data_IF_729253349078
#
_entry.id   IF_729253349078
#
_cell.length_a   1.000
_cell.length_b   1.000
_cell.length_c   1.000
_cell.angle_alpha   90.00
_cell.angle_beta   90.00
_cell.angle_gamma   90.00
#
_symmetry.space_group_name_H-M   'P 1'
#
loop_
_entity.id
_entity.type
_entity.pdbx_description
1 polymer ?
#
# COMPACT_ATOMS: atom_id res chain seq x y z
N UNK A 1 42.16 -5.72 0.05
CA UNK A 1 40.56 -5.74 0.58
C UNK A 1 39.87 -4.67 -0.01
N UNK A 2 38.69 -4.61 -1.09
CA UNK A 2 38.16 -2.98 -1.12
C UNK A 2 36.81 -3.36 -0.64
N UNK A 3 36.31 -2.17 0.33
CA UNK A 3 34.95 -2.74 0.49
C UNK A 3 33.96 -2.46 -1.23
N UNK A 4 33.01 -3.62 -1.26
CA UNK A 4 32.14 -3.83 -1.83
C UNK A 4 31.28 -2.73 -2.24
N UNK A 5 31.65 -2.17 -3.07
CA UNK A 5 30.51 -1.45 -3.79
C UNK A 5 29.37 -1.64 -3.68
N UNK A 6 28.38 -1.66 -3.33
CA UNK A 6 26.99 -2.11 -3.53
C UNK A 6 26.23 -1.55 -4.66
N UNK A 7 26.58 -1.98 -6.23
CA UNK A 7 25.84 -1.39 -7.50
C UNK A 7 24.50 -0.87 -6.92
N UNK A 8 24.79 0.75 -7.31
CA UNK A 8 23.24 0.90 -7.19
C UNK A 8 22.12 0.94 -8.65
N UNK A 9 21.62 -0.10 -8.47
CA UNK A 9 20.53 -0.40 -9.19
C UNK A 9 19.15 -1.23 -8.35
N UNK A 10 18.65 -0.84 -7.64
CA UNK A 10 17.45 -0.26 -7.03
C UNK A 10 16.98 0.29 -8.52
N UNK A 11 16.19 -0.13 -8.99
CA UNK A 11 14.96 0.81 -9.62
C UNK A 11 14.51 1.60 -9.22
N UNK A 12 14.93 2.81 -9.91
CA UNK A 12 13.68 4.12 -9.58
C UNK A 12 12.61 3.79 -10.02
N UNK A 13 11.97 3.70 -8.68
CA UNK A 13 9.90 4.06 -9.40
C UNK A 13 9.96 4.58 -9.56
N UNK A 14 9.14 5.12 -10.62
CA UNK A 14 7.98 6.46 -10.88
C UNK A 14 7.06 6.24 -10.45
N UNK A 15 6.93 7.38 -9.02
CA UNK A 15 5.74 7.96 -8.49
C UNK A 15 4.47 8.51 -9.46
N UNK A 16 3.73 8.29 -10.26
CA UNK A 16 2.31 9.20 -10.66
C UNK A 16 1.76 10.15 -9.30
N UNK A 17 1.62 10.60 -9.33
CA UNK A 17 -0.09 11.09 -8.61
C UNK A 17 -0.91 11.77 -9.31
N UNK A 18 -2.29 11.20 -9.48
CA UNK A 18 -3.09 12.01 -10.29
C UNK A 18 -3.55 13.27 -9.24
N UNK A 19 -4.86 14.02 -9.61
CA UNK A 19 -5.38 14.92 -8.98
C UNK A 19 -5.70 14.55 -7.77
N UNK A 20 -4.86 15.66 -6.79
CA UNK A 20 -4.53 15.60 -5.19
C UNK A 20 -6.08 16.33 -4.97
N UNK A 21 -7.17 15.37 -4.25
CA UNK A 21 -8.42 15.91 -3.94
C UNK A 21 -8.47 16.82 -2.03
N UNK A 22 -8.17 17.83 -1.97
CA UNK A 22 -8.97 18.79 -0.60
C UNK A 22 -9.82 17.75 0.21
N UNK A 23 -9.50 16.87 0.45
CA UNK A 23 -10.51 16.10 1.55
C UNK A 23 -9.80 15.63 2.62
N UNK A 24 -11.22 15.37 3.79
CA UNK A 24 -10.82 14.90 4.75
C UNK A 24 -11.29 14.28 5.68
N UNK A 25 -10.06 13.71 6.39
CA UNK A 25 -10.74 11.88 7.26
C UNK A 25 -10.42 12.07 8.33
N UNK A 26 -10.93 11.38 9.48
CA UNK A 26 -10.48 11.19 11.29
C UNK A 26 -9.46 10.01 10.83
N UNK A 27 -8.16 10.41 11.29
CA UNK A 27 -7.52 9.73 11.27
C UNK A 27 -5.94 10.37 12.47
N UNK A 28 -4.89 9.46 12.85
CA UNK A 28 -4.10 10.20 13.61
C UNK A 28 -2.89 10.44 12.47
N UNK A 29 -1.35 10.93 13.50
CA UNK A 29 -0.47 10.44 12.35
C UNK A 29 0.03 9.36 11.67
N UNK A 30 -0.65 7.98 12.64
CA UNK A 30 -0.01 6.82 12.17
C UNK A 30 -0.68 6.46 10.38
N UNK A 31 -1.47 6.85 10.07
CA UNK A 31 -2.11 6.95 8.65
C UNK A 31 -0.72 7.09 7.74
N UNK A 32 -0.17 7.98 7.80
CA UNK A 32 0.87 8.41 7.17
C UNK A 32 2.45 7.19 7.04
N UNK A 33 2.35 6.25 8.08
CA UNK A 33 2.50 5.10 8.01
C UNK A 33 2.23 3.88 7.46
N UNK A 34 1.11 3.91 7.29
CA UNK A 34 0.24 3.10 6.77
C UNK A 34 0.20 2.81 5.10
N UNK A 35 -0.01 4.28 4.65
CA UNK A 35 0.77 4.67 3.49
C UNK A 35 2.22 4.61 3.21
N UNK A 36 3.14 4.89 3.76
CA UNK A 36 4.20 4.32 3.87
C UNK A 36 5.28 2.68 3.57
N UNK A 37 4.18 1.86 4.44
CA UNK A 37 4.02 0.70 3.84
C UNK A 37 3.48 0.20 2.96
N UNK A 38 2.68 0.53 2.42
CA UNK A 38 1.91 0.41 1.19
C UNK A 38 2.86 0.51 -0.22
N UNK A 39 3.29 1.85 -0.10
CA UNK A 39 4.12 2.23 -0.90
C UNK A 39 5.57 1.54 -0.93
N UNK A 40 6.71 1.20 0.30
CA UNK A 40 7.47 0.91 0.70
C UNK A 40 7.27 -0.90 -0.51
N UNK A 41 6.14 -1.67 0.09
CA UNK A 41 5.47 -2.48 -0.74
C UNK A 41 5.79 -2.79 -2.07
N UNK A 42 5.20 -1.40 -2.43
CA UNK A 42 4.54 -1.25 -3.88
C UNK A 42 5.73 -1.54 -5.13
N UNK A 43 7.07 -1.05 -3.82
CA UNK A 43 8.36 -0.53 -4.69
C UNK A 43 9.37 -1.99 -5.01
N UNK A 44 9.24 -2.65 -3.40
CA UNK A 44 10.27 -3.86 -2.67
C UNK A 44 10.17 -5.25 -3.65
N UNK A 45 8.71 -4.86 -3.53
CA UNK A 45 7.94 -6.28 -4.28
C UNK A 45 7.45 -5.98 -6.16
N UNK A 46 8.11 -5.11 -6.85
CA UNK A 46 7.74 -4.80 -7.90
C UNK A 46 8.88 -5.05 -8.97
N UNK A 47 9.05 -6.32 -9.44
CA UNK A 47 9.55 -6.94 -10.45
C UNK A 47 9.97 -6.69 -12.11
N UNK A 48 9.27 -5.30 -11.91
CA UNK A 48 8.87 -4.59 -13.51
C UNK A 48 10.52 -4.12 -13.99
N UNK A 49 10.24 -4.26 -15.37
CA UNK A 49 11.89 -3.26 -15.80
C UNK A 49 12.10 -1.83 -15.50
N UNK A 50 10.46 -1.45 -15.67
CA UNK A 50 10.25 0.14 -15.26
C UNK A 50 9.07 -0.22 -13.92
N UNK A 51 9.46 -0.08 -12.75
CA UNK A 51 8.62 -0.51 -11.66
C UNK A 51 7.89 0.95 -11.66
N UNK A 52 6.26 1.36 -11.56
CA UNK A 52 5.58 2.28 -11.44
C UNK A 52 4.66 1.94 -10.53
N UNK A 53 3.98 3.34 -9.78
CA UNK A 53 3.46 3.11 -8.37
C UNK A 53 2.68 4.93 -8.71
N UNK A 54 1.02 4.16 -8.77
CA UNK A 54 0.31 5.54 -8.69
C UNK A 54 -0.56 5.49 -7.83
N UNK A 55 -0.79 6.78 -7.32
CA UNK A 55 -1.35 6.91 -6.57
C UNK A 55 -3.11 8.40 -6.59
N UNK A 56 -3.79 7.62 -6.72
CA UNK A 56 -5.18 8.41 -6.90
C UNK A 56 -6.22 8.49 -6.24
N UNK A 57 -6.79 9.74 -5.71
CA UNK A 57 -8.10 9.71 -4.70
C UNK A 57 -9.24 9.82 -5.05
N UNK A 58 -10.57 9.61 -4.90
CA UNK A 58 -11.26 9.83 -5.18
C UNK A 58 -12.38 10.17 -4.18
N UNK A 59 -13.02 11.14 -3.93
CA UNK A 59 -14.32 10.64 -2.55
C UNK A 59 -15.88 11.55 -3.30
N UNK A 60 -16.48 10.96 -2.44
CA UNK A 60 -18.39 11.29 -2.87
C UNK A 60 -18.28 12.00 -0.99
N UNK A 61 -19.31 12.08 -1.00
CA UNK A 61 -20.30 12.98 0.00
C UNK A 61 -19.41 12.25 1.59
N UNK A 62 -19.66 11.15 1.81
CA UNK A 62 -19.30 10.61 2.92
C UNK A 62 -17.62 9.80 3.09
N UNK A 63 -17.07 9.32 1.93
CA UNK A 63 -16.56 8.33 1.90
C UNK A 63 -14.89 9.12 0.83
N UNK A 64 -13.70 8.96 1.33
CA UNK A 64 -12.40 9.12 0.58
C UNK A 64 -11.99 7.68 0.67
N UNK A 65 -11.41 7.66 -0.90
CA UNK A 65 -10.61 6.25 -1.36
C UNK A 65 -9.27 6.66 -2.04
N UNK A 66 -8.64 6.12 -1.42
CA UNK A 66 -7.44 6.24 -1.80
C UNK A 66 -6.64 4.81 -2.13
N UNK A 67 -6.39 4.78 -3.88
CA UNK A 67 -5.57 4.38 -4.51
C UNK A 67 -4.20 3.81 -4.28
N UNK A 68 -3.25 2.86 -4.54
CA UNK A 68 -2.22 2.87 -4.76
C UNK A 68 -1.74 1.49 -5.33
N UNK A 69 -1.71 1.56 -6.68
CA UNK A 69 -1.76 0.89 -7.56
C UNK A 69 -0.12 0.66 -8.36
N UNK A 70 0.26 -0.67 -8.45
CA UNK A 70 1.51 -0.79 -8.84
C UNK A 70 1.31 -1.75 -10.18
N UNK A 71 2.65 -1.94 -11.21
CA UNK A 71 2.76 -2.52 -12.14
C UNK A 71 3.81 -4.13 -11.68
N UNK A 72 3.32 -4.31 -10.24
CA UNK A 72 4.48 -5.50 -9.97
C UNK A 72 3.76 -6.37 -10.44
N UNK A 73 4.37 -7.96 -9.26
CA UNK A 73 3.31 -9.21 -10.22
C UNK A 73 2.33 -9.06 -9.85
N UNK A 74 1.72 -8.94 -9.22
CA UNK A 74 0.21 -8.92 -7.95
C UNK A 74 0.48 -10.20 -7.26
N UNK A 75 -0.49 -10.42 -6.48
CA UNK A 75 -0.63 -11.39 -5.21
C UNK A 75 -1.45 -12.25 -5.59
N UNK A 76 -0.78 -13.56 -5.54
CA UNK A 76 -2.12 -14.30 -5.37
C UNK A 76 -3.10 -14.79 -4.96
N UNK A 77 -3.87 -15.33 -5.42
CA UNK A 77 -5.10 -15.46 -4.78
C UNK A 77 -5.10 -16.16 -3.18
N UNK A 78 -4.28 -17.32 -3.35
CA UNK A 78 -4.56 -17.84 -2.07
C UNK A 78 -3.36 -17.38 -0.80
N UNK A 79 -2.32 -15.80 -0.95
CA UNK A 79 -1.42 -15.31 -0.23
C UNK A 79 -2.27 -14.00 0.07
N UNK A 80 -3.37 -13.36 -0.45
CA UNK A 80 -3.71 -12.49 0.21
C UNK A 80 -4.32 -12.18 1.47
N UNK A 81 -4.93 -13.40 2.08
CA UNK A 81 -5.05 -13.54 3.70
C UNK A 81 -3.83 -13.88 4.27
N UNK A 82 -2.91 -14.29 3.75
CA UNK A 82 -1.57 -13.95 4.57
C UNK A 82 -0.43 -12.89 4.41
N UNK A 83 -0.90 -12.20 3.01
CA UNK A 83 -0.27 -10.77 3.60
C UNK A 83 -0.90 -9.88 4.03
N UNK A 84 -2.43 -9.98 4.36
CA UNK A 84 -3.09 -9.08 5.34
C UNK A 84 -3.03 -9.88 6.75
N UNK A 85 -2.18 -10.82 7.10
CA UNK A 85 -2.66 -11.64 8.37
C UNK A 85 -3.41 -11.61 8.90
N UNK A 86 -4.95 -12.54 7.93
CA UNK A 86 -6.29 -13.39 8.79
C UNK A 86 -6.11 -14.38 8.68
N UNK A 87 -4.41 -15.10 9.00
CA UNK A 87 -4.63 -16.80 9.39
C UNK A 87 -3.48 -16.62 9.96
N UNK A 88 -3.45 -17.49 11.09
CA UNK A 88 -2.87 -17.72 12.29
C UNK A 88 -1.04 -17.69 11.57
N UNK A 89 -0.28 -16.59 12.57
CA UNK A 89 1.07 -16.56 12.50
C UNK A 89 1.71 -17.79 13.39
N UNK A 90 2.54 -18.72 12.17
CA UNK A 90 3.30 -19.36 12.39
C UNK A 90 4.74 -18.63 12.61
N UNK A 91 5.56 -18.70 13.99
CA UNK A 91 6.43 -17.57 14.26
C UNK A 91 7.54 -17.62 13.20
N UNK A 92 7.64 -17.70 12.32
CA UNK A 92 8.78 -17.04 11.45
C UNK A 92 8.57 -16.29 10.24
N UNK A 93 7.86 -15.05 10.64
CA UNK A 93 8.34 -14.07 9.78
C UNK A 93 8.95 -12.93 9.66
N UNK A 94 10.48 -12.85 9.60
CA UNK A 94 10.97 -11.73 9.54
C UNK A 94 10.91 -10.91 8.33
N UNK A 95 9.80 -10.10 8.04
CA UNK A 95 10.14 -9.01 7.46
C UNK A 95 9.03 -9.01 5.90
N UNK A 96 7.96 -9.29 6.04
CA UNK A 96 6.92 -8.90 4.87
C UNK A 96 5.25 -8.86 5.07
N UNK A 97 4.94 -9.59 6.23
CA UNK A 97 3.92 -9.99 6.98
C UNK A 97 3.18 -8.98 8.11
N UNK A 98 4.56 -8.22 8.70
CA UNK A 98 3.93 -7.26 10.08
C UNK A 98 3.06 -5.97 8.85
N UNK A 99 3.44 -5.62 8.20
CA UNK A 99 3.43 -3.96 8.15
C UNK A 99 1.93 -3.68 7.10
N UNK A 100 1.57 -4.96 5.88
CA UNK A 100 0.26 -4.96 5.87
C UNK A 100 -0.72 -5.37 6.95
N UNK A 101 -0.67 -6.47 8.06
CA UNK A 101 -1.24 -6.60 9.08
C UNK A 101 -1.63 -5.28 9.77
N UNK A 102 -0.50 -4.88 9.76
CA UNK A 102 -0.48 -3.72 10.86
C UNK A 102 -1.23 -2.65 10.23
N UNK A 103 -1.45 -1.82 8.47
CA UNK A 103 -2.53 -1.39 7.82
C UNK A 103 -3.93 -1.89 8.03
N UNK A 104 -4.29 -2.84 7.98
CA UNK A 104 -5.04 -3.60 8.14
C UNK A 104 -6.06 -3.02 9.33
N UNK A 105 -5.22 -3.46 11.02
CA UNK A 105 -5.69 -3.39 12.13
C UNK A 105 -5.99 -1.46 12.15
N UNK A 106 -4.89 -0.77 11.69
CA UNK A 106 -4.91 0.56 11.64
C UNK A 106 -6.15 1.35 11.24
N UNK A 107 -6.41 0.41 9.66
CA UNK A 107 -7.67 1.20 9.12
C UNK A 107 -8.95 0.85 9.72
N UNK A 108 -9.01 -0.47 10.65
CA UNK A 108 -10.37 -0.88 11.52
C UNK A 108 -9.81 0.04 12.69
N UNK A 109 -9.53 0.79 13.29
CA UNK A 109 -9.26 1.77 14.49
C UNK A 109 -9.96 2.79 13.32
N UNK A 110 -9.82 3.41 12.37
CA UNK A 110 -10.56 4.43 11.90
C UNK A 110 -11.92 4.26 11.25
N UNK A 111 -12.36 2.89 11.49
CA UNK A 111 -13.69 2.74 10.81
C UNK A 111 -13.56 2.47 9.13
N UNK A 112 -12.06 2.41 9.01
CA UNK A 112 -12.40 2.38 7.59
C UNK A 112 -12.13 0.80 7.31
N UNK A 113 -11.16 0.73 6.10
CA UNK A 113 -10.64 -0.72 5.16
C UNK A 113 -9.77 -0.40 4.43
N UNK A 114 -9.05 -1.68 4.16
CA UNK A 114 -7.64 -1.63 3.48
C UNK A 114 -8.66 -2.72 2.23
N UNK A 115 -8.55 -2.47 0.76
CA UNK A 115 -8.70 -3.62 0.24
C UNK A 115 -7.41 -4.02 -0.55
N UNK A 116 -7.82 -5.00 -1.51
CA UNK A 116 -6.23 -5.67 -2.66
C UNK A 116 -7.47 -6.18 -3.72
N UNK A 117 -7.01 -5.71 -4.68
CA UNK A 117 -7.70 -6.25 -6.07
C UNK A 117 -6.15 -6.23 -7.02
N UNK A 118 -6.33 -7.03 -7.94
CA UNK A 118 -5.45 -7.18 -9.08
C UNK A 118 -5.42 -5.86 -10.22
N UNK A 119 -4.08 -5.03 -10.57
CA UNK A 119 -4.04 -3.99 -11.09
C UNK A 119 -4.20 -4.50 -12.67
N UNK A 120 -4.55 -4.22 -13.63
CA UNK A 120 -4.81 -4.19 -15.09
C UNK A 120 -3.37 -3.00 -15.60
N UNK A 121 -2.65 -4.10 -16.41
CA UNK A 121 -2.63 -5.14 -17.30
C UNK A 121 -2.18 -6.21 -16.23
N UNK A 122 -1.51 -5.45 -15.02
CA UNK A 122 -0.70 -6.70 -14.27
C UNK A 122 -0.84 -5.51 -12.73
N UNK A 123 0.19 -6.03 -11.47
CA UNK A 123 0.26 -5.82 -10.25
C UNK A 123 -0.72 -5.40 -9.37
N UNK A 124 -0.69 -5.04 -8.38
CA UNK A 124 -1.62 -5.04 -7.13
C UNK A 124 -2.21 -3.53 -6.93
N UNK A 125 -3.16 -3.24 -6.71
CA UNK A 125 -4.39 -1.82 -6.19
C UNK A 125 -4.41 -2.19 -4.85
N UNK A 126 -4.20 -1.20 -3.81
CA UNK A 126 -4.86 -0.95 -2.52
C UNK A 126 -4.90 -0.49 -2.51
N UNK A 127 -6.18 -0.09 -1.81
CA UNK A 127 -7.37 0.87 -1.94
C UNK A 127 -7.57 1.30 -0.45
N UNK A 128 -7.33 2.37 0.18
CA UNK A 128 -7.83 2.86 1.74
C UNK A 128 -9.30 3.53 1.53
N UNK A 129 -9.95 2.56 2.17
CA UNK A 129 -10.91 3.55 2.44
C UNK A 129 -11.91 3.93 3.51
N UNK A 130 -12.01 5.19 4.11
CA UNK A 130 -11.96 5.91 4.95
C UNK A 130 -13.28 6.76 4.85
N UNK A 131 -14.47 7.37 6.26
CA UNK A 131 -15.11 8.49 6.28
C UNK A 131 -14.87 10.03 5.61
N UNK A 132 -15.05 10.41 4.89
CA UNK A 132 -14.97 11.69 4.65
C UNK A 132 -15.44 12.61 6.09
N UNK A 133 -14.72 13.77 6.36
CA UNK A 133 -14.71 14.54 7.27
C UNK A 133 -14.48 15.76 6.82
N UNK A 134 -15.73 16.91 7.21
CA UNK A 134 -15.36 18.11 7.19
C UNK A 134 -13.77 18.58 7.33
N UNK A 135 -13.79 20.04 6.72
CA UNK A 135 -12.48 20.32 7.18
C UNK A 135 -12.34 21.13 8.56
N UNK A 136 -11.20 20.70 8.95
CA UNK A 136 -11.63 20.87 10.84
C UNK A 136 -11.40 22.54 11.37
#
# INVERSE_FOLDING_TARGET
MTPEEKSPSSPHATFVVDDVLDVYAAANSALAKAFEAVLENAVEHNDAEAPRVEVSMAADERNVEAVVADNGPGIAEGELDLVLGLEEPDQVRHGQGIDLFFVSELMAEYSGRITVEPNDPRGTAFTFHLRRQSAP
#
